data_IF_727855793509
#
_entry.id   IF_727855793509
#
_cell.length_a   1.000
_cell.length_b   1.000
_cell.length_c   1.000
_cell.angle_alpha   90.00
_cell.angle_beta   90.00
_cell.angle_gamma   90.00
#
_symmetry.space_group_name_H-M   'P 1'
#
loop_
_entity.id
_entity.type
_entity.pdbx_description
1 polymer ?
#
# COMPACT_ATOMS: atom_id res chain seq x y z
N UNK A 1 4.50 8.51 44.18
CA UNK A 1 5.07 8.93 43.28
C UNK A 1 4.46 7.35 42.46
N UNK A 2 2.98 7.99 41.76
CA UNK A 2 2.72 7.06 40.70
C UNK A 2 3.03 7.18 39.53
N UNK A 3 3.44 5.71 39.28
CA UNK A 3 3.75 5.31 37.43
C UNK A 3 2.69 5.56 36.86
N UNK A 4 3.23 6.88 36.34
CA UNK A 4 2.29 7.10 34.63
C UNK A 4 3.43 6.25 34.03
N UNK A 5 2.01 5.25 34.04
CA UNK A 5 2.79 4.42 32.32
C UNK A 5 2.29 5.61 31.26
N UNK A 6 3.58 5.63 30.48
CA UNK A 6 3.21 6.78 29.41
C UNK A 6 2.29 5.75 28.00
N UNK A 7 1.41 6.73 28.12
CA UNK A 7 0.02 6.41 27.70
C UNK A 7 0.34 6.50 26.17
N UNK A 8 0.46 4.98 25.76
CA UNK A 8 1.26 4.82 24.50
C UNK A 8 0.01 5.05 22.99
N UNK A 9 0.43 6.43 22.85
CA UNK A 9 -0.33 6.93 21.34
C UNK A 9 0.55 6.89 20.04
N UNK A 10 -0.44 6.71 19.44
CA UNK A 10 0.37 6.74 17.76
C UNK A 10 0.27 8.34 17.61
N UNK A 11 0.89 8.79 16.66
CA UNK A 11 0.75 9.95 15.62
C UNK A 11 1.21 9.42 14.04
N UNK A 12 0.16 9.91 13.52
CA UNK A 12 -0.11 10.12 12.21
C UNK A 12 0.03 11.46 11.45
N UNK A 13 0.70 11.54 10.30
CA UNK A 13 0.79 12.54 9.84
C UNK A 13 0.62 12.52 8.40
N UNK A 14 -0.65 12.42 7.57
CA UNK A 14 -1.07 12.62 6.17
C UNK A 14 -1.05 13.48 5.55
N UNK A 15 -0.61 13.54 3.98
CA UNK A 15 -0.35 15.08 2.85
C UNK A 15 -1.09 14.17 1.44
N UNK A 16 -2.07 15.07 1.20
CA UNK A 16 -2.51 14.54 -0.07
C UNK A 16 -1.21 14.93 -1.18
N UNK A 17 -1.81 13.92 -2.10
CA UNK A 17 -0.89 14.07 -3.81
C UNK A 17 -1.53 14.70 -4.55
N UNK A 18 -1.06 15.83 -5.57
CA UNK A 18 -1.42 16.63 -6.73
C UNK A 18 -2.47 17.57 -6.47
N UNK A 19 -2.17 18.26 -5.34
CA UNK A 19 -2.87 18.80 -4.56
C UNK A 19 -2.62 20.12 -5.79
N UNK A 20 -1.20 20.56 -6.01
CA UNK A 20 -1.11 21.59 -7.21
C UNK A 20 -1.29 21.43 -8.27
N UNK A 21 -1.16 20.29 -8.70
CA UNK A 21 -1.71 20.12 -9.95
C UNK A 21 -3.41 20.38 -9.93
N UNK A 22 -3.91 19.68 -9.23
CA UNK A 22 -5.76 19.72 -8.79
C UNK A 22 -6.12 21.59 -8.94
N UNK A 23 -4.97 22.87 -8.12
CA UNK A 23 -5.39 23.72 -8.22
C UNK A 23 -4.79 24.48 -9.71
N UNK A 24 -3.67 24.31 -10.35
CA UNK A 24 -3.69 24.29 -11.60
C UNK A 24 -4.49 24.38 -12.66
N UNK A 25 -5.57 23.14 -12.64
CA UNK A 25 -6.06 22.57 -13.44
C UNK A 25 -7.70 23.29 -13.78
N UNK A 26 -7.99 23.58 -12.19
CA UNK A 26 -9.38 24.41 -11.62
C UNK A 26 -9.24 25.12 -11.05
N UNK A 27 -9.84 25.94 -10.43
CA UNK A 27 -10.18 26.49 -8.63
C UNK A 27 -11.00 26.24 -8.06
N UNK A 28 -12.04 25.07 -8.40
CA UNK A 28 -13.45 24.31 -8.04
C UNK A 28 -12.64 22.85 -7.31
N UNK A 29 -11.98 22.37 -8.17
CA UNK A 29 -11.67 21.02 -7.97
C UNK A 29 -10.70 20.90 -6.91
N UNK A 30 -9.55 21.74 -6.54
CA UNK A 30 -8.81 22.08 -5.62
C UNK A 30 -9.64 22.32 -3.92
N UNK A 31 -10.74 22.79 -3.91
CA UNK A 31 -11.58 23.06 -2.73
C UNK A 31 -12.28 22.01 -2.40
N UNK A 32 -12.85 21.27 -3.67
CA UNK A 32 -13.82 19.76 -3.74
C UNK A 32 -12.62 18.96 -3.13
N UNK A 33 -11.84 18.88 -3.01
CA UNK A 33 -10.80 17.78 -2.91
C UNK A 33 -10.97 17.84 -1.29
N UNK A 34 -9.96 19.11 -0.82
CA UNK A 34 -9.70 19.54 0.21
C UNK A 34 -11.05 19.24 1.42
N UNK A 35 -12.24 19.38 0.82
CA UNK A 35 -13.27 19.31 1.49
C UNK A 35 -13.81 17.21 1.73
N UNK A 36 -13.86 17.07 0.90
CA UNK A 36 -13.68 15.56 0.85
C UNK A 36 -12.88 14.87 1.39
N UNK A 37 -11.74 15.43 1.47
CA UNK A 37 -10.46 14.59 2.64
C UNK A 37 -10.60 15.24 3.85
N UNK A 38 -11.17 16.32 4.28
CA UNK A 38 -11.24 16.40 5.56
C UNK A 38 -12.78 16.12 6.02
N UNK A 39 -13.75 15.86 5.25
CA UNK A 39 -15.16 14.98 5.34
C UNK A 39 -14.14 13.83 5.76
N UNK A 40 -13.96 13.47 5.02
CA UNK A 40 -13.35 11.51 5.41
C UNK A 40 -13.11 11.28 6.52
N UNK A 41 -11.54 12.08 6.76
CA UNK A 41 -11.26 12.00 7.74
C UNK A 41 -11.82 12.10 9.35
N UNK A 42 -12.97 13.24 9.18
CA UNK A 42 -13.38 13.53 10.62
C UNK A 42 -14.11 12.44 10.81
N UNK A 43 -15.36 11.88 9.90
CA UNK A 43 -16.46 10.95 9.40
C UNK A 43 -15.25 9.69 10.25
N UNK A 44 -14.59 8.94 9.81
CA UNK A 44 -13.72 8.44 10.20
C UNK A 44 -13.44 8.11 11.72
N UNK A 45 -12.57 9.33 11.98
CA UNK A 45 -12.14 9.62 13.53
C UNK A 45 -13.01 9.54 14.15
N UNK A 46 -14.66 10.28 14.20
CA UNK A 46 -15.45 10.25 14.69
C UNK A 46 -16.14 8.65 15.53
N UNK A 47 -16.00 7.46 14.44
CA UNK A 47 -15.58 6.00 15.35
C UNK A 47 -14.80 5.65 16.04
N UNK A 48 -13.87 6.50 16.55
CA UNK A 48 -12.69 6.16 17.57
C UNK A 48 -13.47 6.68 18.46
N UNK A 49 -13.09 5.13 19.60
CA UNK A 49 -13.13 5.11 21.18
C UNK A 49 -12.60 5.40 22.16
N UNK A 50 -11.49 5.28 21.57
CA UNK A 50 -9.95 5.94 22.10
C UNK A 50 -10.12 7.05 21.90
N UNK A 51 -8.93 7.87 23.01
CA UNK A 51 -8.37 9.28 23.35
C UNK A 51 -7.90 9.71 21.25
N UNK A 52 -8.66 10.70 20.75
CA UNK A 52 -8.40 11.27 19.07
C UNK A 52 -8.33 12.81 19.27
N UNK A 53 -6.97 13.33 18.56
CA UNK A 53 -7.12 13.88 18.38
C UNK A 53 -6.57 14.54 16.66
N UNK A 54 -7.39 15.66 16.20
CA UNK A 54 -7.06 15.82 14.93
C UNK A 54 -6.62 17.40 14.65
N UNK A 55 -5.66 17.71 13.32
CA UNK A 55 -5.23 18.86 13.29
C UNK A 55 -5.16 19.21 11.94
N UNK A 56 -6.55 19.73 11.13
CA UNK A 56 -6.21 20.12 9.92
C UNK A 56 -5.06 21.11 9.54
N UNK A 57 -4.44 20.91 8.57
CA UNK A 57 -3.83 22.12 7.55
C UNK A 57 -3.78 21.94 6.19
N UNK A 58 -4.92 22.29 5.35
CA UNK A 58 -4.79 22.53 3.96
C UNK A 58 -5.30 21.23 3.64
N UNK A 59 -3.90 20.17 3.35
CA UNK A 59 -4.08 19.72 2.48
C UNK A 59 -3.05 18.63 3.21
N UNK A 60 -3.15 19.07 4.45
CA UNK A 60 -1.94 17.62 5.77
C UNK A 60 -3.03 17.98 6.66
N UNK A 61 -2.72 16.75 7.58
CA UNK A 61 -3.33 16.79 8.94
C UNK A 61 -2.50 15.75 9.41
N UNK A 62 -2.20 16.11 11.14
CA UNK A 62 -1.99 15.30 12.08
C UNK A 62 -3.01 14.52 12.74
N UNK A 63 -2.94 13.20 13.05
CA UNK A 63 -3.45 12.88 13.91
C UNK A 63 -3.09 11.86 15.48
N UNK A 64 -3.75 12.14 16.35
CA UNK A 64 -3.40 11.23 17.33
C UNK A 64 -4.22 10.17 17.47
N UNK A 65 -3.87 8.98 18.16
CA UNK A 65 -5.02 7.69 18.05
C UNK A 65 -3.90 6.72 19.72
N UNK A 66 -4.91 7.12 20.87
CA UNK A 66 -4.51 6.05 22.04
C UNK A 66 -4.61 4.40 21.48
N UNK A 67 -5.20 3.85 20.48
CA UNK A 67 -5.70 2.64 20.08
C UNK A 67 -5.28 2.42 18.70
N UNK A 68 -3.89 1.52 18.53
CA UNK A 68 -3.35 0.16 17.66
C UNK A 68 -4.29 -0.32 16.44
N UNK A 69 -5.30 -0.64 17.26
CA UNK A 69 -6.48 -1.75 16.93
C UNK A 69 -7.47 -0.56 16.37
N UNK A 70 -7.82 -0.02 16.57
CA UNK A 70 -8.79 1.55 15.94
C UNK A 70 -8.01 2.32 14.95
N UNK A 71 -6.47 2.51 15.42
CA UNK A 71 -5.69 3.24 14.22
C UNK A 71 -5.75 2.46 12.68
N UNK A 72 -5.56 1.01 12.98
CA UNK A 72 -5.55 0.30 11.73
C UNK A 72 -7.08 0.24 11.05
N UNK A 73 -7.96 0.06 11.58
CA UNK A 73 -9.31 0.27 11.37
C UNK A 73 -9.38 1.42 10.82
N UNK A 74 -9.54 2.69 11.03
CA UNK A 74 -9.26 4.23 10.36
C UNK A 74 -8.52 4.86 9.34
N UNK A 75 -7.18 3.13 9.07
CA UNK A 75 -6.50 3.79 7.87
C UNK A 75 -7.19 3.31 6.84
N UNK A 76 -7.45 1.70 7.43
CA UNK A 76 -8.20 0.97 6.25
C UNK A 76 -9.81 1.51 4.93
N UNK A 77 -10.32 2.39 6.17
CA UNK A 77 -11.82 3.01 6.03
C UNK A 77 -11.30 4.47 5.05
N UNK A 78 -10.07 5.11 5.47
CA UNK A 78 -9.98 6.19 4.99
C UNK A 78 -9.28 6.11 3.71
N UNK A 79 -7.92 4.99 3.92
CA UNK A 79 -7.57 4.50 2.27
C UNK A 79 -8.57 3.96 1.80
N UNK A 80 -9.75 3.44 1.58
CA UNK A 80 -10.42 2.72 0.81
C UNK A 80 -11.39 3.93 0.37
N UNK A 81 -12.20 4.95 0.72
CA UNK A 81 -12.93 5.73 0.69
C UNK A 81 -12.10 6.83 -0.57
N UNK A 82 -10.66 7.86 -0.23
CA UNK A 82 -10.10 8.55 -0.70
C UNK A 82 -9.50 7.79 -2.37
N UNK A 83 -9.21 6.57 -2.01
CA UNK A 83 -8.52 5.92 -3.08
C UNK A 83 -9.36 5.71 -4.10
N UNK A 84 -10.68 5.19 -3.58
CA UNK A 84 -11.91 5.03 -4.38
C UNK A 84 -11.91 6.18 -5.60
N UNK A 85 -12.10 7.37 -4.77
CA UNK A 85 -12.36 8.75 -5.59
C UNK A 85 -10.92 9.18 -6.35
N UNK A 86 -10.07 8.48 -6.56
CA UNK A 86 -8.78 8.76 -6.92
C UNK A 86 -8.12 10.15 -6.36
N UNK A 87 -8.41 9.91 -4.92
CA UNK A 87 -7.84 10.97 -3.70
C UNK A 87 -6.91 10.18 -2.93
N UNK A 88 -5.58 10.69 -3.31
CA UNK A 88 -4.23 9.98 -2.72
C UNK A 88 -3.76 10.54 -2.10
N UNK A 89 -2.65 10.13 -0.68
CA UNK A 89 -1.98 10.64 -0.12
C UNK A 89 -0.75 9.68 0.53
N UNK A 90 -0.11 10.61 0.67
CA UNK A 90 1.36 9.87 1.43
C UNK A 90 1.27 9.93 3.07
N UNK A 91 1.05 9.28 3.55
CA UNK A 91 1.12 9.29 5.08
C UNK A 91 2.01 8.49 6.13
N UNK A 92 2.47 8.67 7.29
CA UNK A 92 3.49 7.89 8.02
C UNK A 92 2.72 7.68 9.29
N UNK A 93 3.10 6.62 10.00
CA UNK A 93 2.57 6.34 11.67
C UNK A 93 3.96 6.11 12.79
N UNK A 94 4.08 6.64 13.73
CA UNK A 94 5.23 6.61 14.60
C UNK A 94 4.44 6.98 16.13
N UNK A 95 5.16 6.29 17.10
CA UNK A 95 4.83 6.26 18.26
C UNK A 95 5.00 7.62 19.21
N UNK A 96 3.88 8.14 20.07
CA UNK A 96 4.13 8.90 20.44
C UNK A 96 2.93 10.08 21.06
N UNK A 97 2.84 11.25 21.31
CA UNK A 97 2.03 12.11 21.28
C UNK A 97 2.20 13.25 20.69
N UNK A 98 1.02 14.33 19.91
CA UNK A 98 1.12 15.48 19.20
C UNK A 98 1.54 16.39 20.00
N UNK A 99 1.38 15.94 21.50
CA UNK A 99 1.95 17.70 22.51
C UNK A 99 1.52 18.76 21.35
N UNK A 100 0.02 19.27 21.07
CA UNK A 100 -0.42 19.98 20.71
C UNK A 100 -0.60 21.38 21.69
N UNK A 101 0.49 22.39 21.09
CA UNK A 101 0.33 23.57 22.19
C UNK A 101 -0.18 24.81 21.49
N UNK A 102 -1.49 25.44 21.55
CA UNK A 102 -2.07 26.38 20.58
C UNK A 102 -1.02 27.50 20.93
N UNK A 103 -0.68 28.45 20.04
CA UNK A 103 -0.05 29.57 19.96
C UNK A 103 -1.30 30.58 20.52
N UNK A 104 -1.32 30.88 22.25
CA UNK A 104 -1.98 32.01 22.74
C UNK A 104 -1.79 32.77 22.18
N UNK A 105 -2.93 33.61 21.33
CA UNK A 105 -2.65 35.16 21.39
C UNK A 105 -2.75 35.99 22.58
N UNK A 106 -1.84 36.77 22.66
CA UNK A 106 -2.03 37.91 23.50
C UNK A 106 -3.05 38.69 23.00
N UNK A 107 -4.31 39.28 23.43
CA UNK A 107 -5.54 39.79 22.68
C UNK A 107 -4.70 41.13 23.11
N UNK A 108 -4.10 42.06 22.30
CA UNK A 108 -3.72 43.47 22.27
C UNK A 108 -5.25 44.18 22.12
N UNK A 109 -5.50 44.55 23.77
CA UNK A 109 -6.44 45.29 23.53
C UNK A 109 -6.62 46.28 22.59
N UNK A 110 -7.20 47.05 21.84
CA UNK A 110 -7.74 48.02 21.00
C UNK A 110 -7.76 48.25 19.33
N UNK A 111 -7.72 46.59 18.71
CA UNK A 111 -8.13 46.44 17.30
C UNK A 111 -9.79 47.32 17.10
N UNK A 112 -9.88 47.67 15.64
CA UNK A 112 -10.50 48.33 15.25
C UNK A 112 -11.56 47.08 14.54
N UNK A 113 -11.08 46.15 14.23
CA UNK A 113 -11.82 44.71 13.32
C UNK A 113 -11.18 43.63 14.05
N UNK A 114 -11.95 43.05 14.04
CA UNK A 114 -11.80 41.34 14.03
C UNK A 114 -10.40 40.22 13.63
N UNK A 115 -9.58 40.26 14.24
CA UNK A 115 -8.03 39.44 14.26
C UNK A 115 -8.44 38.38 14.80
N UNK A 116 -7.92 37.35 13.55
CA UNK A 116 -8.16 36.21 13.57
C UNK A 116 -6.74 34.97 13.11
N UNK A 117 -6.24 34.85 14.01
CA UNK A 117 -4.83 34.25 14.36
C UNK A 117 -4.93 33.14 14.98
N UNK A 118 -4.95 32.06 14.48
CA UNK A 118 -4.89 30.53 15.24
C UNK A 118 -3.33 29.73 14.13
N UNK A 119 -2.72 28.97 15.84
CA UNK A 119 -1.26 28.20 15.14
C UNK A 119 -1.23 27.21 16.57
N UNK A 120 -0.54 26.40 16.18
CA UNK A 120 -0.05 25.48 17.20
C UNK A 120 1.62 25.08 17.04
N UNK A 121 2.32 24.74 18.14
CA UNK A 121 3.13 24.31 18.05
C UNK A 121 3.29 22.50 18.41
N UNK A 122 3.88 21.74 17.94
CA UNK A 122 3.97 20.28 18.13
C UNK A 122 5.39 19.67 18.67
N UNK A 123 5.71 18.63 19.43
CA UNK A 123 6.62 18.16 20.07
C UNK A 123 7.65 17.18 19.68
N UNK A 124 8.34 16.90 19.49
CA UNK A 124 9.51 16.33 18.82
C UNK A 124 8.90 14.78 17.95
N UNK A 125 8.45 14.26 18.34
CA UNK A 125 7.37 13.20 17.95
C UNK A 125 6.59 13.69 16.55
N UNK A 126 5.73 14.64 16.86
CA UNK A 126 5.21 14.95 15.31
C UNK A 126 6.20 15.36 13.95
N UNK A 127 7.60 15.92 14.82
CA UNK A 127 8.54 16.37 13.64
C UNK A 127 9.07 15.32 13.06
N UNK A 128 8.94 14.25 13.99
CA UNK A 128 9.40 12.72 13.78
C UNK A 128 8.50 12.26 12.31
N UNK A 129 7.49 11.98 12.72
CA UNK A 129 6.40 11.47 11.72
C UNK A 129 6.25 12.07 10.89
N UNK A 130 6.44 13.97 10.47
CA UNK A 130 6.33 14.22 9.69
C UNK A 130 7.81 14.02 8.73
N UNK A 131 8.76 14.10 9.58
CA UNK A 131 9.66 13.75 8.20
C UNK A 131 9.75 12.57 7.88
N UNK A 132 9.11 11.51 8.51
CA UNK A 132 9.18 9.94 7.83
C UNK A 132 8.30 10.06 6.75
N UNK A 133 7.49 10.83 7.15
CA UNK A 133 6.63 10.93 5.48
C UNK A 133 7.00 11.82 4.45
N UNK A 134 7.72 12.86 4.76
CA UNK A 134 8.45 13.46 3.53
C UNK A 134 9.26 12.69 3.01
N UNK A 135 10.12 11.55 3.71
CA UNK A 135 11.06 10.49 3.18
C UNK A 135 10.15 9.71 2.43
N UNK A 136 9.11 9.07 2.47
CA UNK A 136 8.23 8.06 2.05
C UNK A 136 7.42 8.62 0.63
N UNK A 137 8.03 7.56 -0.56
CA UNK A 137 7.59 8.23 -1.85
C UNK A 137 6.56 7.55 -2.38
N UNK A 138 6.19 6.43 -1.72
CA UNK A 138 4.96 5.49 -1.92
C UNK A 138 3.45 6.49 -2.02
N UNK A 139 2.69 5.63 -2.21
CA UNK A 139 1.20 6.03 -1.87
C UNK A 139 0.50 5.17 -0.76
N UNK A 140 -0.16 5.43 0.29
CA UNK A 140 -0.72 4.77 1.79
C UNK A 140 -0.02 5.20 2.73
N UNK A 141 0.53 4.36 3.30
CA UNK A 141 1.10 4.72 4.62
C UNK A 141 2.42 4.01 4.78
N UNK A 142 3.54 4.15 5.63
CA UNK A 142 4.59 4.26 6.17
C UNK A 142 4.67 4.26 7.70
N UNK A 143 5.27 2.97 8.61
CA UNK A 143 5.40 3.22 9.53
C UNK A 143 6.88 3.11 9.62
N UNK A 144 7.26 3.62 10.98
CA UNK A 144 8.36 3.75 11.32
C UNK A 144 8.92 2.34 11.82
N UNK A 145 9.83 2.42 11.18
CA UNK A 145 10.68 0.50 11.91
C UNK A 145 10.94 -0.05 13.56
N UNK A 146 10.70 1.07 14.01
CA UNK A 146 10.57 0.64 15.51
C UNK A 146 9.45 0.68 16.33
N UNK A 147 8.51 1.11 15.53
CA UNK A 147 7.53 1.83 16.55
C UNK A 147 6.81 0.65 16.76
N UNK A 148 6.60 -0.60 16.24
CA UNK A 148 5.88 -1.72 16.65
C UNK A 148 6.53 -2.71 17.21
N UNK A 149 5.10 -2.87 18.35
CA UNK A 149 5.29 -4.41 19.10
C UNK A 149 5.18 -6.18 18.14
N UNK A 150 5.30 -7.04 19.23
CA UNK A 150 5.77 -7.83 18.23
C UNK A 150 3.80 -8.62 17.72
N UNK A 151 2.82 -8.45 18.80
CA UNK A 151 1.29 -8.84 18.66
C UNK A 151 0.99 -7.54 17.18
N UNK A 152 1.45 -6.44 17.26
CA UNK A 152 0.68 -5.59 15.74
C UNK A 152 1.13 -5.63 14.55
N UNK A 153 2.24 -7.20 14.35
CA UNK A 153 3.13 -7.08 13.42
C UNK A 153 2.11 -8.25 12.39
N UNK A 154 1.25 -8.48 12.86
CA UNK A 154 0.38 -9.45 12.01
C UNK A 154 -0.23 -8.39 11.11
N UNK A 155 -1.13 -7.21 11.52
CA UNK A 155 -2.43 -6.23 10.95
C UNK A 155 -0.81 -5.45 10.03
N UNK A 156 -0.35 -5.56 9.67
CA UNK A 156 0.98 -4.91 8.92
C UNK A 156 1.86 -5.64 7.68
N UNK A 157 2.11 -5.12 6.77
CA UNK A 157 2.87 -6.15 6.04
C UNK A 157 4.23 -5.13 5.38
N UNK A 158 5.17 -5.77 4.35
CA UNK A 158 6.25 -5.06 3.95
C UNK A 158 6.08 -4.70 2.54
N UNK A 159 6.31 -4.07 2.11
CA UNK A 159 5.87 -3.09 0.98
C UNK A 159 7.27 -2.26 0.54
N UNK A 160 7.34 -1.43 -0.98
CA UNK A 160 8.59 -1.09 -0.91
C UNK A 160 8.07 -0.20 -2.39
N UNK A 161 8.95 1.15 -2.48
CA UNK A 161 8.70 1.92 -3.36
C UNK A 161 10.14 1.69 -4.42
N UNK A 162 9.97 2.11 -6.07
CA UNK A 162 11.73 2.27 -6.03
C UNK A 162 12.25 3.48 -6.11
N UNK A 163 13.55 3.83 -5.89
CA UNK A 163 14.12 5.23 -5.88
C UNK A 163 14.96 5.72 -6.89
N UNK A 164 15.21 4.80 -7.81
CA UNK A 164 15.98 5.14 -9.24
C UNK A 164 14.98 5.58 -10.09
N UNK A 165 15.68 5.96 -11.20
CA UNK A 165 14.88 6.16 -12.55
C UNK A 165 14.40 5.30 -13.18
N UNK A 166 15.13 3.86 -13.14
CA UNK A 166 15.37 2.45 -13.85
C UNK A 166 14.05 1.61 -12.79
N UNK A 167 13.64 1.66 -12.10
CA UNK A 167 13.20 1.28 -10.94
C UNK A 167 14.18 -0.19 -10.63
N UNK A 168 15.19 0.03 -10.88
CA UNK A 168 16.65 -0.94 -10.42
C UNK A 168 16.39 -0.93 -8.77
N UNK A 169 16.56 -0.04 -7.89
CA UNK A 169 16.86 0.03 -6.65
C UNK A 169 15.62 0.02 -5.99
N UNK A 170 14.96 -0.74 -5.36
CA UNK A 170 14.38 -0.63 -3.75
C UNK A 170 13.71 -0.29 -2.83
N UNK A 171 13.20 0.42 -1.98
CA UNK A 171 13.43 0.80 -0.85
C UNK A 171 11.89 0.11 0.34
N UNK A 172 12.53 -1.25 1.04
CA UNK A 172 11.42 -1.19 1.97
C UNK A 172 11.06 -0.86 2.79
N UNK A 173 9.64 -0.73 2.86
CA UNK A 173 9.14 -0.38 4.39
C UNK A 173 7.63 -1.05 4.84
N UNK A 174 7.40 -0.59 6.13
CA UNK A 174 6.05 -1.40 6.35
C UNK A 174 5.13 -0.91 6.10
N UNK A 175 3.74 -1.31 5.75
CA UNK A 175 2.39 -0.47 6.25
C UNK A 175 1.64 -1.20 6.31
N UNK A 176 0.08 -0.83 6.76
CA UNK A 176 -1.10 -1.39 7.23
C UNK A 176 -1.74 -2.55 6.47
N UNK A 177 -1.69 -3.00 6.80
CA UNK A 177 -2.39 -4.42 6.05
C UNK A 177 -3.70 -4.35 5.43
N UNK A 178 -4.18 -4.50 4.15
CA UNK A 178 -5.16 -4.23 3.79
C UNK A 178 -6.46 -5.07 4.50
N UNK A 179 -7.45 -5.30 5.10
CA UNK A 179 -8.54 -5.55 5.35
C UNK A 179 -9.48 -6.71 4.42
N UNK A 180 -9.92 -7.23 4.53
CA UNK A 180 -11.03 -8.30 3.57
C UNK A 180 -12.32 -7.54 2.80
N UNK A 181 -12.32 -6.66 3.11
CA UNK A 181 -13.09 -5.62 3.01
C UNK A 181 -12.78 -4.81 1.81
N UNK A 182 -11.37 -4.43 1.82
CA UNK A 182 -10.44 -3.62 0.75
C UNK A 182 -10.05 -4.63 -0.64
N UNK A 183 -9.39 -6.03 -0.08
CA UNK A 183 -8.79 -6.98 -1.09
C UNK A 183 -9.59 -8.09 -1.15
N UNK A 184 -10.63 -8.04 -0.90
CA UNK A 184 -11.34 -9.22 -1.22
C UNK A 184 -11.18 -10.65 -0.30
N UNK A 185 -11.94 -12.05 -0.74
CA UNK A 185 -11.56 -13.09 -0.35
C UNK A 185 -11.32 -14.17 -1.63
N UNK A 186 -10.60 -14.84 -1.39
CA UNK A 186 -10.47 -16.34 -2.68
C UNK A 186 -11.32 -16.09 -3.33
N UNK A 187 -11.28 -16.30 -4.48
CA UNK A 187 -11.99 -16.52 -6.05
C UNK A 187 -12.44 -17.99 -6.24
N UNK A 188 -13.28 -18.48 -5.34
CA UNK A 188 -13.60 -19.96 -6.38
C UNK A 188 -12.67 -20.37 -8.00
N UNK A 189 -13.55 -19.76 -9.06
CA UNK A 189 -13.30 -19.76 -10.24
C UNK A 189 -13.47 -18.34 -11.01
N UNK A 190 -13.39 -18.44 -12.52
CA UNK A 190 -13.18 -17.40 -12.96
C UNK A 190 -14.71 -16.36 -13.34
N UNK A 191 -15.93 -17.60 -13.13
CA UNK A 191 -16.42 -17.35 -13.42
C UNK A 191 -17.51 -16.51 -12.24
N UNK A 192 -17.13 -16.47 -11.00
CA UNK A 192 -17.24 -15.80 -9.45
C UNK A 192 -16.55 -14.54 -9.75
N UNK A 193 -16.10 -13.97 -10.92
CA UNK A 193 -15.16 -12.72 -10.18
C UNK A 193 -16.41 -11.73 -10.28
N UNK A 194 -17.54 -11.79 -10.90
CA UNK A 194 -18.65 -10.39 -10.60
C UNK A 194 -18.52 -10.27 -9.42
N UNK A 195 -18.71 -11.51 -7.88
CA UNK A 195 -18.81 -10.84 -6.62
C UNK A 195 -17.71 -10.36 -5.98
N UNK A 196 -16.58 -10.16 -6.63
CA UNK A 196 -15.56 -9.06 -6.19
C UNK A 196 -15.94 -7.54 -7.36
N UNK A 197 -16.95 -7.30 -7.27
CA UNK A 197 -16.87 -6.06 -8.29
C UNK A 197 -15.90 -4.88 -7.57
N UNK A 198 -16.28 -4.86 -6.24
CA UNK A 198 -16.07 -3.49 -5.66
C UNK A 198 -15.12 -3.72 -5.28
N UNK A 199 -13.97 -4.75 -5.12
CA UNK A 199 -12.40 -4.77 -4.63
C UNK A 199 -11.87 -4.72 -6.50
N UNK A 200 -12.34 -5.11 -7.31
CA UNK A 200 -11.65 -4.69 -8.85
C UNK A 200 -11.73 -3.47 -9.39
N UNK A 201 -13.03 -2.67 -8.77
CA UNK A 201 -13.09 -1.45 -9.06
C UNK A 201 -12.72 -0.50 -8.87
N UNK A 202 -11.78 -0.55 -7.14
CA UNK A 202 -10.89 0.19 -6.59
C UNK A 202 -9.52 -0.47 -7.06
N UNK A 203 -9.01 -1.86 -7.19
CA UNK A 203 -8.26 -2.10 -8.10
C UNK A 203 -7.80 -1.24 -9.30
N UNK A 204 -8.70 -1.22 -10.41
CA UNK A 204 -8.85 -0.12 -11.59
C UNK A 204 -8.57 1.20 -10.94
N UNK A 205 -9.16 1.53 -10.39
CA UNK A 205 -9.22 3.45 -9.24
C UNK A 205 -7.62 3.65 -9.09
N UNK A 206 -7.03 2.95 -8.42
CA UNK A 206 -5.45 2.75 -8.49
C UNK A 206 -4.52 2.76 -10.10
N UNK A 207 -4.91 2.03 -10.20
CA UNK A 207 -3.91 1.82 -11.64
C UNK A 207 -4.41 2.53 -13.19
N UNK A 208 -5.66 3.26 -13.06
CA UNK A 208 -6.03 4.54 -14.01
C UNK A 208 -5.05 5.08 -13.45
N UNK A 209 -5.95 5.59 -12.22
CA UNK A 209 -4.33 7.26 -11.30
C UNK A 209 -2.99 6.62 -11.69
N UNK A 210 -2.87 5.29 -11.58
CA UNK A 210 -1.03 5.46 -11.92
C UNK A 210 -1.07 5.41 -13.86
N UNK A 211 -1.67 4.95 -14.52
CA UNK A 211 -1.49 4.86 -15.92
C UNK A 211 -1.46 6.58 -16.32
N UNK A 212 -2.63 7.38 -15.59
CA UNK A 212 -2.61 8.67 -16.17
C UNK A 212 -1.51 9.63 -15.60
N UNK A 213 -0.46 9.22 -14.46
CA UNK A 213 0.67 9.42 -13.69
C UNK A 213 2.06 9.28 -14.77
N UNK A 214 1.75 8.22 -15.38
CA UNK A 214 2.79 7.28 -16.41
C UNK A 214 2.70 8.77 -17.85
N UNK A 215 1.53 8.93 -18.21
CA UNK A 215 1.48 9.66 -19.62
C UNK A 215 1.71 11.02 -19.22
N UNK A 216 1.59 11.59 -18.24
CA UNK A 216 2.55 12.86 -17.45
C UNK A 216 4.35 12.47 -17.15
N UNK A 217 3.95 12.01 -16.56
CA UNK A 217 5.95 11.23 -16.02
C UNK A 217 5.70 9.53 -15.86
N UNK A 218 6.85 9.52 -16.65
CA UNK A 218 6.98 7.75 -15.80
C UNK A 218 7.42 7.59 -14.62
N UNK A 219 8.41 8.44 -13.94
CA UNK A 219 9.18 8.77 -13.05
C UNK A 219 7.47 8.50 -11.65
N UNK A 220 6.67 9.03 -12.19
CA UNK A 220 5.75 9.36 -11.19
C UNK A 220 4.81 7.79 -11.05
N UNK A 221 4.25 7.16 -12.12
CA UNK A 221 3.53 6.16 -11.55
C UNK A 221 4.04 4.67 -10.61
N UNK A 222 5.36 4.80 -10.68
CA UNK A 222 6.13 3.85 -10.15
C UNK A 222 5.60 4.01 -8.42
N UNK A 223 5.31 5.28 -8.18
CA UNK A 223 5.16 5.37 -6.37
C UNK A 223 4.04 4.76 -6.52
N UNK A 224 3.27 4.58 -7.15
CA UNK A 224 1.50 3.77 -6.97
C UNK A 224 2.18 2.09 -6.60
N UNK A 225 2.69 1.95 -7.28
CA UNK A 225 3.35 0.61 -7.16
C UNK A 225 3.35 -0.49 -5.59
N UNK A 226 3.51 1.01 -4.53
CA UNK A 226 3.57 0.65 -3.08
C UNK A 226 2.30 0.22 -2.99
N UNK A 227 1.23 0.92 -3.53
CA UNK A 227 0.24 -0.07 -2.87
C UNK A 227 -0.44 -1.50 -3.86
N UNK A 228 0.26 -1.42 -4.78
CA UNK A 228 -0.19 -3.15 -5.56
C UNK A 228 0.52 -4.04 -4.20
N UNK A 229 1.84 -3.73 -4.63
CA UNK A 229 2.57 -4.72 -3.49
C UNK A 229 1.93 -4.89 -1.86
N UNK A 230 1.84 -3.84 -1.05
CA UNK A 230 0.49 -3.74 0.34
C UNK A 230 -0.61 -5.00 -0.16
N UNK A 231 -1.19 -4.73 -1.17
CA UNK A 231 -2.69 -5.34 -1.53
C UNK A 231 -1.97 -7.03 -2.01
N UNK A 232 -0.91 -7.06 -2.82
CA UNK A 232 -0.36 -8.62 -3.13
C UNK A 232 0.29 -9.25 -1.45
N UNK A 233 0.88 -8.51 -0.59
CA UNK A 233 1.22 -8.75 0.44
C UNK A 233 0.42 -8.97 1.56
N UNK A 234 -1.01 -8.54 1.48
CA UNK A 234 -2.14 -8.48 2.54
C UNK A 234 -2.48 -10.05 1.93
N UNK A 235 -3.32 -9.90 0.62
CA UNK A 235 -3.84 -11.13 -0.16
C UNK A 235 -3.37 -12.80 0.82
N UNK A 236 -5.11 -13.47 0.42
CA UNK A 236 -4.45 -14.70 0.83
C UNK A 236 -4.01 -15.71 -0.53
N UNK A 237 -2.92 -16.76 -0.76
CA UNK A 237 -3.05 -17.42 -1.74
C UNK A 237 -2.45 -18.58 -1.09
N UNK A 238 -3.41 -19.01 0.25
CA UNK A 238 -3.37 -20.20 0.38
C UNK A 238 -4.70 -21.01 -0.29
N UNK A 239 -3.76 -21.83 -0.62
CA UNK A 239 -4.85 -22.94 -1.55
C UNK A 239 -5.04 -22.56 -3.01
N UNK A 240 -4.56 -21.76 -3.52
CA UNK A 240 -4.27 -21.26 -4.95
C UNK A 240 -4.35 -22.91 -5.88
N UNK A 241 -5.35 -23.08 -7.04
CA UNK A 241 -4.73 -24.21 -7.24
C UNK A 241 -4.86 -24.03 -9.10
N UNK A 242 -4.52 -24.65 -9.94
CA UNK A 242 -4.18 -24.64 -11.29
C UNK A 242 -4.96 -26.15 -12.09
N UNK A 243 -6.64 -26.18 -12.10
CA UNK A 243 -7.16 -27.59 -12.70
C UNK A 243 -7.65 -27.65 -13.65
N UNK A 244 -7.56 -28.38 -15.11
CA UNK A 244 -8.74 -28.16 -16.44
C UNK A 244 -7.79 -26.91 -16.82
N UNK A 245 -6.87 -26.88 -16.88
CA UNK A 245 -6.52 -25.69 -17.05
C UNK A 245 -6.83 -23.80 -16.99
N UNK A 246 -7.91 -24.21 -16.01
CA UNK A 246 -8.63 -22.95 -15.17
C UNK A 246 -7.71 -22.70 -13.64
N UNK A 247 -7.54 -21.55 -13.34
CA UNK A 247 -7.02 -21.28 -12.04
C UNK A 247 -8.38 -21.20 -10.64
N UNK A 248 -8.48 -21.86 -9.69
CA UNK A 248 -8.89 -21.55 -9.07
C UNK A 248 -8.31 -21.57 -7.04
N UNK A 249 -9.78 -20.88 -6.64
CA UNK A 249 -9.47 -20.15 -5.16
C UNK A 249 -7.82 -18.87 -5.37
N UNK A 250 -8.30 -18.45 -6.37
CA UNK A 250 -7.36 -17.16 -6.36
C UNK A 250 -7.64 -15.43 -5.75
N UNK A 251 -6.86 -14.67 -5.08
CA UNK A 251 -7.11 -13.37 -4.84
C UNK A 251 -7.84 -12.97 -5.57
N UNK A 252 -8.43 -11.60 -5.90
CA UNK A 252 -8.40 -10.51 -6.38
C UNK A 252 -7.80 -9.99 -6.99
N UNK A 253 -6.42 -9.09 -6.82
CA UNK A 253 -5.24 -8.82 -7.26
C UNK A 253 -4.94 -9.80 -7.75
N UNK A 254 -4.32 -11.29 -7.55
CA UNK A 254 -3.84 -12.34 -8.86
C UNK A 254 -4.38 -12.35 -9.99
N UNK A 255 -6.22 -12.04 -10.11
CA UNK A 255 -7.10 -12.10 -11.01
C UNK A 255 -6.37 -10.48 -11.83
N UNK A 256 -6.24 -9.44 -11.06
CA UNK A 256 -6.69 -7.85 -12.08
C UNK A 256 -4.68 -8.08 -11.76
N UNK A 257 -3.39 -8.82 -11.88
CA UNK A 257 -2.43 -8.18 -12.24
C UNK A 257 -1.39 -9.22 -13.43
N UNK A 258 -2.47 -10.59 -12.83
CA UNK A 258 -1.91 -11.61 -13.95
C UNK A 258 -2.56 -12.49 -14.80
N UNK A 259 -4.35 -12.52 -14.55
CA UNK A 259 -4.92 -13.23 -15.58
C UNK A 259 -5.67 -12.74 -16.92
N UNK A 260 -6.17 -11.06 -16.13
CA UNK A 260 -7.05 -10.37 -16.62
C UNK A 260 -5.67 -9.44 -18.19
N UNK A 261 -6.28 -9.74 -19.01
CA UNK A 261 -5.16 -9.34 -20.07
C UNK A 261 -5.10 -7.49 -20.41
N UNK A 262 -6.44 -7.03 -19.98
CA UNK A 262 -6.80 -5.86 -20.43
C UNK A 262 -5.75 -4.99 -19.05
N UNK A 263 -5.65 -5.58 -17.38
CA UNK A 263 -5.24 -4.58 -16.60
C UNK A 263 -3.76 -4.82 -16.89
N UNK A 264 -3.30 -6.45 -16.65
CA UNK A 264 -1.98 -6.92 -16.85
C UNK A 264 -0.93 -5.96 -17.93
N UNK A 265 -1.73 -5.68 -19.48
CA UNK A 265 -0.72 -4.50 -20.11
C UNK A 265 -0.92 -3.32 -19.73
N UNK A 266 -2.09 -2.84 -18.87
CA UNK A 266 -1.64 -1.41 -17.91
C UNK A 266 -0.41 -1.78 -16.71
N UNK A 267 -0.12 -2.85 -16.26
CA UNK A 267 0.83 -2.77 -15.31
C UNK A 267 1.92 -3.04 -15.98
N UNK A 268 2.40 -3.70 -17.51
CA UNK A 268 3.58 -3.74 -18.21
C UNK A 268 4.01 -2.53 -18.46
N UNK A 269 3.21 -1.49 -18.51
CA UNK A 269 2.83 0.00 -19.49
C UNK A 269 3.92 0.83 -18.15
N UNK A 270 4.09 0.30 -16.98
CA UNK A 270 4.75 1.37 -15.39
C UNK A 270 5.92 0.46 -15.37
N UNK A 271 7.03 1.64 -14.98
CA UNK A 271 8.15 0.80 -15.28
C UNK A 271 8.43 0.61 -13.69
N UNK A 272 9.01 -0.79 -13.51
CA UNK A 272 8.96 -0.95 -12.15
C UNK A 272 7.78 -2.36 -11.93
N UNK A 273 7.02 -2.52 -12.75
CA UNK A 273 5.77 -3.54 -12.63
C UNK A 273 6.15 -4.94 -12.35
N UNK A 274 7.44 -4.93 -13.05
CA UNK A 274 8.15 -6.82 -12.90
C UNK A 274 8.19 -6.98 -11.40
N UNK A 275 8.15 -6.57 -10.37
CA UNK A 275 8.16 -6.67 -9.03
C UNK A 275 6.74 -6.87 -9.17
N UNK A 276 5.89 -6.89 -8.96
CA UNK A 276 4.28 -6.84 -8.75
C UNK A 276 4.16 -8.84 -8.86
N UNK A 277 4.70 -8.97 -10.64
CA UNK A 277 4.80 -10.47 -11.05
C UNK A 277 5.66 -11.18 -10.26
N UNK A 278 6.53 -10.67 -10.00
CA UNK A 278 7.44 -11.85 -9.51
C UNK A 278 7.13 -11.50 -7.81
N UNK A 279 6.66 -10.94 -6.85
CA UNK A 279 5.59 -11.30 -5.81
C UNK A 279 4.99 -12.31 -5.27
N UNK A 280 3.74 -11.69 -6.25
CA UNK A 280 2.68 -12.82 -6.97
C UNK A 280 2.93 -14.53 -7.01
N UNK A 281 3.82 -14.72 -7.81
CA UNK A 281 4.54 -15.70 -8.09
C UNK A 281 5.38 -16.37 -7.02
N UNK A 282 5.98 -15.74 -6.02
CA UNK A 282 6.47 -15.66 -5.35
C UNK A 282 5.65 -15.73 -3.88
N UNK A 283 4.42 -15.31 -3.69
CA UNK A 283 3.50 -15.82 -3.00
C UNK A 283 2.76 -17.48 -3.42
N UNK A 284 2.99 -17.57 -4.59
CA UNK A 284 2.04 -18.91 -5.59
C UNK A 284 3.34 -20.03 -4.40
N UNK A 285 4.64 -19.75 -5.19
CA UNK A 285 5.42 -20.62 -3.76
C UNK A 285 5.54 -20.60 -3.06
N UNK A 286 5.08 -20.17 -2.08
CA UNK A 286 5.67 -19.89 -0.99
C UNK A 286 4.19 -20.88 -0.38
N UNK A 287 3.12 -20.52 -0.63
CA UNK A 287 1.79 -21.14 0.25
C UNK A 287 1.76 -22.58 -0.71
N UNK A 288 2.24 -23.35 -1.95
CA UNK A 288 2.28 -24.52 -2.06
C UNK A 288 3.89 -25.02 -2.03
N UNK A 289 4.63 -24.50 -2.30
CA UNK A 289 6.17 -24.83 -1.49
C UNK A 289 6.09 -25.45 -0.27
N UNK A 290 6.39 -26.62 0.47
CA UNK A 290 7.21 -27.00 1.55
C UNK A 290 8.67 -26.02 1.47
N UNK A 291 8.87 -25.69 2.56
CA UNK A 291 10.03 -24.33 2.73
C UNK A 291 11.58 -25.38 3.14
N UNK A 292 11.27 -26.86 2.89
CA UNK A 292 12.36 -27.61 3.18
C UNK A 292 12.79 -28.88 2.15
N UNK A 293 12.10 -29.47 1.19
CA UNK A 293 12.10 -30.55 0.87
C UNK A 293 12.28 -30.72 -0.76
N UNK A 294 13.36 -31.24 -1.37
CA UNK A 294 12.88 -31.74 -2.94
C UNK A 294 12.10 -32.33 -3.37
N UNK A 295 10.86 -32.15 -3.41
CA UNK A 295 10.10 -33.26 -3.60
C UNK A 295 9.51 -33.11 -5.03
N UNK A 296 10.46 -34.01 -5.61
CA UNK A 296 10.11 -34.47 -7.17
C UNK A 296 8.97 -35.54 -7.21
N UNK A 297 8.43 -35.44 -6.03
CA UNK A 297 6.71 -36.50 -5.82
C UNK A 297 5.78 -36.16 -6.18
N UNK A 298 5.32 -34.66 -5.84
CA UNK A 298 4.28 -34.27 -5.90
C UNK A 298 3.65 -33.45 -7.20
N UNK A 299 3.30 -34.25 -7.79
CA UNK A 299 2.80 -33.72 -9.25
C UNK A 299 1.73 -32.39 -9.60
N UNK A 300 1.22 -31.80 -8.54
CA UNK A 300 0.12 -31.26 -8.57
C UNK A 300 0.75 -29.99 -8.28
N UNK A 301 0.87 -29.49 -6.54
CA UNK A 301 1.83 -28.23 -6.55
C UNK A 301 3.09 -28.10 -7.26
N UNK A 302 3.75 -28.83 -7.92
CA UNK A 302 5.01 -28.45 -8.75
C UNK A 302 3.88 -27.72 -10.35
N UNK A 303 2.67 -28.32 -10.49
CA UNK A 303 1.95 -28.19 -11.77
C UNK A 303 1.68 -26.08 -11.47
N UNK A 304 1.06 -26.32 -10.20
CA UNK A 304 0.48 -24.45 -10.28
C UNK A 304 2.47 -23.71 -10.05
N UNK A 305 2.80 -23.90 -9.23
CA UNK A 305 4.24 -23.38 -9.23
C UNK A 305 4.70 -23.25 -11.03
N UNK A 306 4.96 -24.18 -11.64
CA UNK A 306 5.41 -24.27 -12.87
C UNK A 306 4.55 -23.36 -14.03
N UNK A 307 3.42 -23.44 -13.58
CA UNK A 307 2.39 -22.84 -14.22
C UNK A 307 2.51 -21.08 -13.90
N UNK A 308 2.41 -20.89 -12.92
CA UNK A 308 2.51 -18.91 -12.61
C UNK A 308 4.14 -18.91 -13.10
N UNK A 309 5.19 -19.68 -12.99
CA UNK A 309 6.14 -19.47 -13.59
C UNK A 309 6.65 -19.19 -15.59
N UNK A 310 5.60 -20.40 -15.89
CA UNK A 310 5.51 -20.64 -17.43
C UNK A 310 4.69 -19.45 -17.67
N UNK A 311 4.10 -19.05 -17.02
CA UNK A 311 2.88 -17.61 -17.32
C UNK A 311 4.37 -16.06 -17.55
N UNK A 312 5.09 -16.29 -16.54
CA UNK A 312 6.32 -15.58 -16.43
C UNK A 312 7.31 -15.65 -17.79
N UNK A 313 7.23 -16.54 -17.97
CA UNK A 313 8.30 -16.80 -18.91
C UNK A 313 7.47 -16.36 -20.66
N UNK A 314 6.64 -16.59 -20.93
CA UNK A 314 6.04 -16.41 -21.70
C UNK A 314 5.50 -15.05 -22.47
N UNK A 315 5.25 -14.25 -20.90
CA UNK A 315 5.55 -12.20 -20.98
C UNK A 315 7.24 -12.26 -21.14
N UNK A 316 7.95 -12.93 -21.27
CA UNK A 316 9.53 -12.58 -20.90
C UNK A 316 9.67 -12.17 -20.01
N UNK A 317 9.02 -12.26 -18.62
CA UNK A 317 9.40 -11.11 -17.33
C UNK A 317 10.85 -11.50 -17.16
N UNK A 318 11.66 -12.91 -17.17
CA UNK A 318 12.23 -13.28 -16.60
C UNK A 318 14.09 -13.24 -17.70
N UNK A 319 13.82 -12.69 -18.77
CA UNK A 319 14.46 -12.88 -19.19
C UNK A 319 16.05 -11.97 -19.25
N UNK A 320 15.64 -11.10 -18.09
CA UNK A 320 16.56 -9.96 -17.63
C UNK A 320 17.21 -10.20 -15.88
N UNK A 321 17.82 -10.35 -15.34
CA UNK A 321 18.83 -11.05 -14.43
C UNK A 321 17.64 -9.52 -12.88
N UNK A 322 17.73 -10.14 -12.10
CA UNK A 322 16.87 -9.99 -11.24
C UNK A 322 17.16 -8.36 -10.33
N UNK A 323 16.83 -7.42 -10.21
CA UNK A 323 16.93 -6.11 -9.90
C UNK A 323 17.34 -6.34 -8.43
N UNK A 324 17.58 -5.34 -7.45
CA UNK A 324 17.91 -5.82 -6.07
C UNK A 324 16.35 -5.34 -5.86
N UNK A 325 15.87 -6.76 -5.07
CA UNK A 325 14.64 -7.11 -4.66
C UNK A 325 15.06 -6.65 -3.05
N UNK A 326 14.14 -6.24 -2.19
CA UNK A 326 15.00 -6.38 -0.59
C UNK A 326 14.21 -7.71 0.09
N UNK A 327 15.20 -8.65 0.74
CA UNK A 327 14.48 -9.39 0.86
C UNK A 327 13.81 -9.79 1.29
N UNK A 328 13.18 -8.91 2.62
CA UNK A 328 12.08 -8.25 3.33
C UNK A 328 10.65 -8.81 2.56
N UNK A 329 10.89 -8.59 0.89
CA UNK A 329 9.97 -8.53 -0.12
C UNK A 329 9.41 -10.14 -0.58
N UNK A 330 10.73 -10.75 -0.43
CA UNK A 330 10.87 -12.13 -1.32
C UNK A 330 12.23 -12.54 -0.81
N UNK A 331 11.95 -13.80 -0.01
CA UNK A 331 13.27 -14.46 0.24
C UNK A 331 14.41 -14.66 -0.76
N UNK A 332 15.46 -14.85 -0.59
CA UNK A 332 16.62 -15.32 -1.74
C UNK A 332 16.53 -16.36 -1.84
N UNK A 333 16.15 -17.74 -1.21
CA UNK A 333 15.82 -18.73 -1.66
C UNK A 333 14.36 -19.33 -2.63
N UNK A 334 13.09 -18.50 -2.44
CA UNK A 334 12.21 -18.03 -3.42
C UNK A 334 12.31 -17.81 -4.62
N UNK A 335 13.87 -16.76 -4.68
CA UNK A 335 14.38 -16.26 -5.88
C UNK A 335 14.37 -17.17 -6.68
N UNK A 336 15.72 -18.01 -5.90
CA UNK A 336 16.53 -18.74 -6.31
C UNK A 336 15.57 -20.25 -7.11
N UNK A 337 14.53 -20.63 -6.38
CA UNK A 337 13.72 -21.20 -7.09
C UNK A 337 13.31 -21.05 -8.02
N UNK A 338 12.26 -19.40 -8.37
CA UNK A 338 11.93 -18.98 -9.63
C UNK A 338 13.04 -18.58 -10.60
N UNK A 339 14.39 -18.75 -10.34
CA UNK A 339 15.06 -18.26 -10.91
C UNK A 339 15.52 -19.96 -12.05
N UNK A 340 15.68 -20.76 -11.02
CA UNK A 340 15.85 -22.10 -11.35
C UNK A 340 14.78 -22.98 -12.19
N UNK A 341 13.35 -22.72 -11.81
CA UNK A 341 12.35 -23.61 -12.95
C UNK A 341 11.85 -22.66 -14.42
N UNK A 342 12.40 -21.01 -14.03
CA UNK A 342 12.24 -20.18 -15.13
C UNK A 342 13.20 -20.47 -16.31
N UNK A 343 14.66 -21.09 -15.88
CA UNK A 343 15.77 -22.02 -16.86
C UNK A 343 15.33 -23.24 -17.59
N UNK A 344 14.39 -24.31 -16.40
CA UNK A 344 14.57 -25.45 -16.72
C UNK A 344 13.33 -25.50 -18.09
N UNK A 345 11.96 -24.26 -17.43
CA UNK A 345 11.30 -24.06 -18.55
C UNK A 345 11.45 -23.98 -19.94
N UNK A 346 12.27 -22.77 -19.81
CA UNK A 346 12.64 -22.33 -21.56
C UNK A 346 13.82 -23.41 -22.06
N UNK A 347 14.38 -23.85 -21.49
CA UNK A 347 15.09 -25.13 -22.38
C UNK A 347 14.13 -26.11 -22.42
N UNK A 348 12.73 -26.64 -21.72
CA UNK A 348 12.05 -27.86 -22.15
C UNK A 348 10.61 -27.22 -23.19
N UNK A 349 10.86 -25.68 -23.63
CA UNK A 349 10.00 -25.28 -24.24
C UNK A 349 10.28 -24.63 -25.77
N UNK A 350 11.64 -25.29 -26.24
CA UNK A 350 12.43 -25.37 -27.18
C UNK A 350 12.83 -26.58 -28.01
#
# INVERSE_FOLDING_TARGET
>A
MTNQREKESWIVFLDLLGTKDSAKISSSQYPLKIETFSHTLLEHAQNIQADVKVRFFADSVYLQCGSFSELVDFVAAVRWTLFSEQIFFKAAIARGELEDRPIVQHVTEGRLHPFDVSGSFFGPAAVGVYYAQESFKGIGFTIEKNALKADQVDRTCHSAFPVDDEASNWVAFRDIRHGGGEIGGPIPSVEEIEEQENTIAFLDTILEAALRANTKRKNLARYYLSQFISCIQSSNFENIDFHDRQWRNFPPIFYHVFMNQSTRKGYQAIRGSRLLFFLIAAKVLETNGERSVPRYKDTACNAVCNEVVRALVSQKLTTEPFSKIPGDLIASDVLEDLGRRSVSLRMRGH
#
